data_IF_247513074988
#
_entry.id   IF_247513074988
#
_cell.length_a   1.000
_cell.length_b   1.000
_cell.length_c   1.000
_cell.angle_alpha   90.00
_cell.angle_beta   90.00
_cell.angle_gamma   90.00
#
_symmetry.space_group_name_H-M   'P 1'
#
loop_
_entity.id
_entity.type
_entity.pdbx_description
1 polymer ?
#
# COMPACT_ATOMS: atom_id res chain seq x y z
N UNK A 1 29.18 1.35 13.44
CA UNK A 1 27.75 1.49 13.11
C UNK A 1 27.30 0.86 11.65
N UNK A 2 27.07 -0.43 11.68
CA UNK A 2 26.49 -1.29 10.04
C UNK A 2 25.56 -0.11 9.35
N UNK A 3 25.67 0.15 8.65
CA UNK A 3 24.64 0.85 7.45
C UNK A 3 23.81 -0.49 7.17
N UNK A 4 22.65 -0.53 7.28
CA UNK A 4 21.24 -1.24 6.59
C UNK A 4 21.46 -0.95 5.29
N UNK A 5 22.26 -2.21 4.24
CA UNK A 5 22.86 -2.45 2.97
C UNK A 5 21.25 -2.57 2.69
N UNK A 6 20.71 -1.33 1.54
CA UNK A 6 19.07 -1.21 0.84
C UNK A 6 19.14 -2.16 0.03
N UNK A 7 20.42 -3.07 -0.15
CA UNK A 7 20.48 -4.38 -1.00
C UNK A 7 20.58 -5.52 0.31
N UNK A 8 20.40 -5.84 1.06
CA UNK A 8 19.89 -6.74 1.83
C UNK A 8 19.03 -7.15 2.39
N UNK A 9 18.54 -8.69 1.46
CA UNK A 9 17.02 -9.07 1.56
C UNK A 9 16.49 -9.39 0.43
N UNK A 10 16.12 -10.83 0.36
CA UNK A 10 15.32 -11.19 -0.79
C UNK A 10 14.07 -10.57 -1.79
N UNK A 11 14.42 -10.66 -2.96
CA UNK A 11 13.57 -9.64 -3.91
C UNK A 11 11.69 -9.56 -2.90
N UNK A 12 11.26 -9.79 -2.81
CA UNK A 12 9.69 -9.74 -2.53
C UNK A 12 9.72 -8.84 -1.32
N UNK A 13 10.64 -8.91 -0.01
CA UNK A 13 10.55 -8.08 0.58
C UNK A 13 10.78 -6.21 0.46
N UNK A 14 11.98 -6.61 -0.56
CA UNK A 14 12.37 -5.22 -1.27
C UNK A 14 10.88 -4.43 -2.00
N UNK A 15 10.73 -5.18 -3.23
CA UNK A 15 9.55 -5.17 -3.55
C UNK A 15 8.39 -4.76 -2.86
N UNK A 16 8.36 -5.35 -1.78
CA UNK A 16 6.94 -4.78 -0.38
C UNK A 16 7.38 -3.64 0.37
N UNK A 17 8.77 -3.49 0.13
CA UNK A 17 8.85 -2.04 0.81
C UNK A 17 9.05 -0.87 -0.31
N UNK A 18 9.38 -1.30 -1.34
CA UNK A 18 9.09 -0.19 -2.68
C UNK A 18 7.84 -0.01 -2.93
N UNK A 19 6.89 -0.89 -3.05
CA UNK A 19 5.64 -0.54 -2.70
C UNK A 19 4.84 0.25 -2.09
N UNK A 20 5.22 0.14 -0.63
CA UNK A 20 4.96 0.95 0.70
C UNK A 20 5.20 2.32 0.65
N UNK A 21 6.47 2.75 0.02
CA UNK A 21 7.21 4.01 0.19
C UNK A 21 6.48 4.42 -1.31
N UNK A 22 6.11 4.09 -2.29
CA UNK A 22 5.29 4.74 -3.30
C UNK A 22 4.28 5.27 -3.38
N UNK A 23 3.56 4.50 -2.16
CA UNK A 23 1.93 4.25 -1.70
C UNK A 23 1.73 5.49 -0.93
N UNK A 24 2.95 6.06 0.33
CA UNK A 24 2.97 6.51 1.26
C UNK A 24 3.10 7.92 0.43
N UNK A 25 3.84 8.21 -0.36
CA UNK A 25 4.33 9.20 -1.64
C UNK A 25 3.25 9.55 -2.37
N UNK A 26 2.42 8.81 -3.01
CA UNK A 26 1.54 9.26 -3.98
C UNK A 26 -0.01 9.25 -3.00
N UNK A 27 -0.15 8.66 -2.07
CA UNK A 27 -1.30 9.08 -0.67
C UNK A 27 -0.97 10.57 -0.66
N UNK A 28 0.26 11.29 -0.03
CA UNK A 28 0.78 12.35 0.64
C UNK A 28 0.37 13.35 0.05
N UNK A 29 0.89 12.68 -2.04
CA UNK A 29 0.67 13.88 -3.14
C UNK A 29 -1.10 13.74 -3.71
N UNK A 30 -1.98 12.53 -3.52
CA UNK A 30 -3.41 12.99 -3.61
C UNK A 30 -3.97 13.77 -2.05
N UNK A 31 -3.24 13.93 -1.09
CA UNK A 31 -3.74 14.52 -0.08
C UNK A 31 -3.52 16.39 -0.44
N UNK A 32 -2.29 15.99 -0.71
CA UNK A 32 -2.17 17.95 -1.28
C UNK A 32 -2.57 18.60 -2.62
N UNK A 33 -2.78 17.66 -3.82
CA UNK A 33 -3.36 17.94 -5.08
C UNK A 33 -5.19 17.71 -4.87
N UNK A 34 -5.66 17.79 -3.54
CA UNK A 34 -6.82 17.79 -3.62
C UNK A 34 -7.61 19.02 -3.08
N UNK A 35 -6.48 20.10 -3.40
CA UNK A 35 -6.83 21.07 -3.12
C UNK A 35 -6.10 22.31 -4.39
N UNK A 36 -5.90 21.67 -5.37
CA UNK A 36 -5.32 22.11 -6.69
C UNK A 36 -6.58 22.13 -7.35
N UNK A 37 -6.19 23.22 -8.28
CA UNK A 37 -7.46 23.36 -9.09
C UNK A 37 -7.58 21.98 -10.35
N UNK A 38 -6.59 21.56 -10.71
CA UNK A 38 -6.71 20.13 -11.52
C UNK A 38 -5.98 19.08 -11.25
N UNK A 39 -6.48 17.98 -10.46
CA UNK A 39 -5.93 17.35 -10.07
C UNK A 39 -5.48 16.21 -10.65
N UNK A 40 -4.03 15.51 -10.59
CA UNK A 40 -3.20 15.34 -11.69
C UNK A 40 -3.72 13.45 -11.70
N UNK A 41 -4.46 13.18 -12.53
CA UNK A 41 -5.66 11.82 -12.33
C UNK A 41 -4.55 10.64 -13.28
N UNK A 42 -3.99 11.27 -13.84
CA UNK A 42 -3.34 10.18 -14.81
C UNK A 42 -1.78 10.10 -14.37
N UNK A 43 -0.77 10.61 -13.90
CA UNK A 43 -0.39 10.14 -12.98
C UNK A 43 -0.07 9.40 -12.12
N UNK A 44 -1.30 9.81 -11.28
CA UNK A 44 -1.40 8.41 -9.69
C UNK A 44 -2.20 7.02 -10.85
N UNK A 45 -2.87 7.62 -11.78
CA UNK A 45 -3.39 6.24 -12.33
C UNK A 45 -2.11 5.32 -12.62
N UNK A 46 -1.01 5.96 -13.26
CA UNK A 46 0.46 5.36 -13.68
C UNK A 46 0.90 4.74 -12.63
N UNK A 47 1.24 5.40 -11.86
CA UNK A 47 1.57 5.09 -10.17
C UNK A 47 0.62 3.68 -9.83
N UNK A 48 -0.76 4.16 -9.80
CA UNK A 48 -1.15 2.93 -9.26
C UNK A 48 -1.42 1.56 -9.66
N UNK A 49 -0.66 1.66 -11.16
CA UNK A 49 -0.41 0.43 -12.15
C UNK A 49 1.48 -0.23 -11.81
N UNK A 50 2.46 0.74 -11.65
CA UNK A 50 3.53 0.70 -11.21
C UNK A 50 3.25 -0.44 -9.83
N UNK A 51 2.40 -0.03 -8.75
CA UNK A 51 2.20 -0.96 -7.97
C UNK A 51 1.67 -2.45 -7.57
N UNK A 52 1.07 -2.11 -8.54
CA UNK A 52 0.21 -3.68 -8.99
C UNK A 52 1.05 -4.47 -9.89
N UNK A 53 2.13 -3.83 -11.07
CA UNK A 53 2.96 -4.95 -10.69
C UNK A 53 3.95 -5.28 -10.29
N UNK A 54 4.37 -4.51 -9.17
CA UNK A 54 5.05 -4.61 -7.77
C UNK A 54 4.83 -5.84 -7.00
N UNK A 55 3.40 -5.97 -6.62
CA UNK A 55 2.56 -6.99 -6.20
C UNK A 55 2.60 -8.10 -6.69
N UNK A 56 2.45 -7.99 -8.41
CA UNK A 56 1.99 -9.49 -9.40
C UNK A 56 3.49 -9.94 -9.23
N UNK A 57 4.57 -9.11 -9.56
CA UNK A 57 6.00 -9.89 -8.95
C UNK A 57 6.45 -10.25 -7.67
N UNK A 58 5.68 -9.29 -6.75
CA UNK A 58 5.93 -9.70 -5.43
C UNK A 58 5.21 -10.97 -4.75
N UNK A 59 4.40 -11.30 -5.49
CA UNK A 59 3.43 -12.49 -5.61
C UNK A 59 4.01 -13.61 -6.24
N UNK A 60 4.91 -13.88 -7.16
CA UNK A 60 5.56 -15.09 -7.59
C UNK A 60 6.34 -15.50 -7.02
N UNK A 61 7.02 -14.98 -5.81
CA UNK A 61 8.09 -15.01 -4.86
C UNK A 61 7.66 -15.44 -3.87
N UNK A 62 6.15 -15.28 -3.22
CA UNK A 62 5.04 -16.44 -2.42
C UNK A 62 5.42 -17.85 -2.65
N UNK A 63 6.03 -18.82 -1.39
CA UNK A 63 6.12 -20.33 -1.35
C UNK A 63 4.79 -20.63 -1.47
N UNK A 64 4.15 -21.08 -1.87
CA UNK A 64 2.58 -21.66 -1.99
C UNK A 64 3.03 -22.14 -0.50
N UNK A 65 2.21 -21.81 0.83
CA UNK A 65 1.36 -22.32 1.52
C UNK A 65 1.02 -20.68 2.62
N UNK A 66 -0.08 -20.01 1.93
CA UNK A 66 -0.62 -18.88 2.97
C UNK A 66 -1.56 -19.97 3.62
N UNK A 67 -0.52 -20.08 5.00
CA UNK A 67 -1.31 -19.94 6.26
C UNK A 67 -2.25 -18.90 6.32
N UNK A 68 -3.30 -18.99 7.29
CA UNK A 68 -3.79 -17.63 7.16
C UNK A 68 -3.09 -16.84 7.15
N UNK A 69 -3.84 -15.76 6.66
CA UNK A 69 -2.53 -13.99 7.08
C UNK A 69 -2.63 -13.14 8.15
N UNK A 70 -1.71 -13.63 8.72
CA UNK A 70 -1.54 -12.99 10.58
C UNK A 70 -2.30 -11.89 10.62
N UNK A 71 -2.34 -10.74 9.66
CA UNK A 71 -3.19 -9.79 9.74
C UNK A 71 -4.71 -10.03 9.33
N UNK A 72 -4.99 -11.18 8.75
CA UNK A 72 -6.21 -11.88 8.75
C UNK A 72 -6.86 -12.94 10.61
N UNK A 73 -5.69 -13.61 10.19
CA UNK A 73 -6.19 -14.07 12.18
C UNK A 73 -6.23 -12.65 12.76
N UNK A 74 -5.23 -12.14 12.58
CA UNK A 74 -5.95 -11.06 13.59
C UNK A 74 -6.69 -10.37 13.76
N UNK A 75 -7.62 -9.94 12.50
CA UNK A 75 -8.43 -9.32 11.87
C UNK A 75 -9.85 -10.17 12.18
N UNK A 76 -9.55 -11.48 11.80
CA UNK A 76 -10.58 -12.43 12.77
C UNK A 76 -10.93 -12.55 14.28
N UNK A 77 -9.57 -12.47 14.77
CA UNK A 77 -9.37 -12.76 16.22
C UNK A 77 -9.86 -11.89 16.82
N UNK A 78 -9.59 -10.16 16.20
CA UNK A 78 -10.42 -9.28 16.70
C UNK A 78 -11.54 -8.86 16.69
N UNK A 79 -12.17 -9.60 14.96
CA UNK A 79 -13.83 -9.84 15.07
C UNK A 79 -14.48 -10.50 16.04
N UNK A 80 -13.60 -11.66 16.25
CA UNK A 80 -14.27 -13.06 17.33
C UNK A 80 -14.41 -11.97 18.65
N UNK A 81 -13.20 -11.42 19.00
CA UNK A 81 -13.03 -10.41 20.59
C UNK A 81 -13.87 -9.37 20.42
N UNK A 82 -14.29 -8.28 19.60
CA UNK A 82 -14.96 -7.47 19.57
C UNK A 82 -16.25 -7.84 19.38
N UNK A 83 -17.46 -8.85 18.66
CA UNK A 83 -18.49 -9.28 18.14
C UNK A 83 -18.59 -10.35 18.89
N UNK A 84 -17.77 -11.60 19.09
CA UNK A 84 -18.20 -12.97 19.11
C UNK A 84 -18.16 -13.45 21.22
N UNK A 85 -17.43 -12.42 21.73
CA UNK A 85 -17.28 -12.97 22.94
C UNK A 85 -17.91 -12.16 23.77
N UNK A 86 -18.51 -10.49 23.15
CA UNK A 86 -19.41 -10.19 23.95
C UNK A 86 -21.13 -10.65 23.79
N UNK A 87 -20.80 -11.89 22.54
CA UNK A 87 -21.91 -12.21 22.09
C UNK A 87 -22.27 -13.58 22.85
N UNK A 88 -21.05 -13.97 23.61
CA UNK A 88 -21.41 -15.23 24.12
C UNK A 88 -21.11 -14.95 25.78
N UNK A 89 -20.67 -13.75 26.14
CA UNK A 89 -20.85 -12.98 27.67
C UNK A 89 -22.13 -12.96 28.30
N UNK A 90 -23.01 -12.12 26.80
CA UNK A 90 -23.86 -11.16 27.41
C UNK A 90 -25.68 -12.17 27.10
N UNK A 91 -25.38 -13.63 27.02
CA UNK A 91 -26.80 -14.96 26.85
C UNK A 91 -27.08 -15.27 27.70
N UNK A 92 -27.83 -15.19 28.79
CA UNK A 92 -28.65 -15.65 29.73
C UNK A 92 -29.74 -15.86 28.65
N UNK A 93 -30.10 -16.77 27.56
CA UNK A 93 -31.62 -16.63 27.19
C UNK A 93 -31.66 -16.00 26.04
N UNK A 94 -32.84 -16.18 25.18
CA UNK A 94 -33.64 -15.49 23.66
C UNK A 94 -33.87 -14.00 23.84
N UNK A 95 -32.53 -13.25 24.41
CA UNK A 95 -32.72 -11.46 24.51
C UNK A 95 -32.46 -10.74 23.10
N UNK A 96 -33.52 -11.03 22.27
CA UNK A 96 -33.52 -10.06 21.18
C UNK A 96 -32.09 -9.41 20.25
N UNK A 97 -31.97 -10.21 19.02
CA UNK A 97 -31.36 -9.82 18.08
C UNK A 97 -31.30 -8.33 17.41
N UNK A 98 -32.39 -7.70 17.69
CA UNK A 98 -32.07 -6.29 17.69
C UNK A 98 -31.40 -5.45 18.01
N UNK A 99 -30.43 -6.47 19.89
CA UNK A 99 -29.66 -5.05 20.24
C UNK A 99 -28.38 -5.20 19.79
N UNK A 100 -28.24 -6.43 18.73
CA UNK A 100 -26.60 -7.05 18.47
C UNK A 100 -26.48 -6.76 17.02
N UNK A 101 -27.66 -6.50 16.26
CA UNK A 101 -27.24 -5.51 15.21
C UNK A 101 -27.14 -4.00 15.45
N UNK A 102 -27.69 -3.17 16.65
CA UNK A 102 -27.41 -2.05 16.47
C UNK A 102 -25.88 -1.93 17.07
N UNK A 103 -25.58 -2.73 17.76
CA UNK A 103 -24.19 -2.50 18.05
C UNK A 103 -22.74 -2.63 16.90
N UNK A 104 -23.23 -3.86 16.05
CA UNK A 104 -22.27 -3.97 15.22
C UNK A 104 -22.54 -2.97 14.06
N UNK A 105 -23.67 -2.22 13.37
CA UNK A 105 -23.85 -1.04 13.15
C UNK A 105 -23.05 -0.04 13.69
N UNK A 106 -23.49 -0.03 14.54
CA UNK A 106 -22.78 1.20 15.43
C UNK A 106 -21.17 1.07 15.30
N UNK A 107 -20.50 -0.13 15.59
CA UNK A 107 -19.59 -0.25 15.40
C UNK A 107 -18.74 0.05 13.88
N UNK A 108 -19.65 -0.04 12.57
CA UNK A 108 -19.26 0.28 11.35
C UNK A 108 -18.98 1.28 11.63
N UNK A 109 -20.33 1.72 11.92
CA UNK A 109 -20.46 3.22 11.95
C UNK A 109 -18.88 4.52 12.84
N UNK A 110 -18.89 3.61 13.57
CA UNK A 110 -17.33 4.06 14.30
C UNK A 110 -16.37 4.17 13.66
N UNK A 111 -16.07 2.71 13.15
CA UNK A 111 -15.11 2.48 11.80
C UNK A 111 -14.71 3.92 10.90
N UNK A 112 -16.12 4.06 10.56
CA UNK A 112 -16.32 5.01 9.30
C UNK A 112 -15.96 6.29 9.73
N UNK A 113 -16.28 6.87 10.99
CA UNK A 113 -16.15 8.11 11.70
C UNK A 113 -14.64 8.12 12.25
N UNK A 114 -13.74 7.15 12.35
CA UNK A 114 -12.56 6.64 13.18
C UNK A 114 -11.49 7.16 11.44
N UNK A 115 -11.76 6.34 10.46
CA UNK A 115 -11.20 6.81 9.04
C UNK A 115 -11.65 7.97 8.54
N UNK A 116 -12.37 8.93 8.37
CA UNK A 116 -12.86 9.94 8.06
C UNK A 116 -12.07 10.97 9.37
N UNK A 117 -11.80 10.73 10.28
CA UNK A 117 -10.76 11.65 11.41
C UNK A 117 -9.54 11.64 11.42
N UNK A 118 -9.33 10.01 10.71
CA UNK A 118 -7.63 9.82 10.13
C UNK A 118 -7.61 10.61 8.95
N UNK A 119 -8.20 10.75 8.15
CA UNK A 119 -8.34 10.96 6.74
C UNK A 119 -8.29 12.55 6.68
N UNK A 120 -8.97 13.31 7.68
CA UNK A 120 -9.27 14.90 8.25
C UNK A 120 -7.51 15.32 8.32
N UNK A 121 -7.06 14.31 9.44
CA UNK A 121 -5.74 14.64 10.39
C UNK A 121 -4.51 14.70 9.42
N UNK A 122 -4.72 13.51 8.49
CA UNK A 122 -3.74 13.16 7.38
C UNK A 122 -3.74 14.50 6.63
N UNK A 123 -4.91 15.08 6.23
CA UNK A 123 -5.09 16.60 5.61
C UNK A 123 -4.77 17.27 5.67
N UNK A 124 -5.14 17.66 7.33
CA UNK A 124 -4.41 18.71 8.21
C UNK A 124 -2.86 19.29 8.56
N UNK A 125 -2.79 17.94 8.76
CA UNK A 125 -0.88 17.50 8.71
C UNK A 125 0.02 17.93 7.11
N UNK A 126 -0.70 17.14 6.39
CA UNK A 126 -0.62 17.60 4.85
C UNK A 126 -0.50 19.70 5.08
N UNK A 127 -1.47 19.80 5.02
CA UNK A 127 -1.33 21.11 4.78
C UNK A 127 -0.73 22.36 6.41
N UNK A 128 -0.07 21.39 7.29
CA UNK A 128 0.76 22.23 8.03
C UNK A 128 2.26 21.84 7.53
N UNK A 129 2.60 21.10 6.69
CA UNK A 129 3.97 20.53 6.53
C UNK A 129 4.33 21.74 5.84
N UNK A 130 5.35 22.42 5.77
CA UNK A 130 6.01 24.11 5.23
C UNK A 130 6.05 23.33 3.71
N UNK A 131 5.88 24.53 2.63
CA UNK A 131 6.04 24.63 1.46
C UNK A 131 7.03 24.11 0.95
N UNK A 132 7.24 22.51 0.83
CA UNK A 132 8.64 21.70 0.65
C UNK A 132 7.50 21.02 -1.00
N UNK A 133 8.15 20.43 -1.59
CA UNK A 133 7.68 19.89 -2.93
C UNK A 133 7.33 18.61 -2.60
N UNK A 134 6.16 18.13 -2.96
CA UNK A 134 5.70 16.61 -2.85
C UNK A 134 6.49 15.67 -2.94
N UNK A 135 7.26 14.51 -2.09
CA UNK A 135 8.18 13.58 -2.10
C UNK A 135 7.83 13.11 -3.90
N UNK A 136 6.76 13.04 -4.23
CA UNK A 136 6.30 12.20 -5.64
C UNK A 136 6.88 13.51 -7.07
N UNK A 137 7.24 14.76 -6.35
CA UNK A 137 8.16 15.70 -7.29
C UNK A 137 9.47 15.21 -7.31
N UNK A 138 9.80 14.77 -6.30
CA UNK A 138 11.53 14.67 -6.42
C UNK A 138 11.69 12.86 -7.13
N UNK A 139 13.09 13.90 -8.01
CA UNK A 139 13.53 12.74 -9.15
C UNK A 139 14.24 11.93 -8.47
N UNK A 140 14.78 11.84 -7.39
CA UNK A 140 15.52 10.90 -5.97
C UNK A 140 14.57 9.84 -6.36
N UNK A 141 13.55 10.11 -6.01
CA UNK A 141 12.58 8.83 -5.81
C UNK A 141 12.34 7.90 -6.96
N UNK A 142 11.86 8.69 -8.10
CA UNK A 142 12.05 7.53 -9.55
C UNK A 142 13.18 6.82 -9.56
N UNK A 143 14.38 7.51 -9.71
CA UNK A 143 15.62 7.38 -10.01
C UNK A 143 16.21 5.85 -8.76
N UNK A 144 15.68 6.31 -7.71
CA UNK A 144 15.38 4.94 -6.76
C UNK A 144 14.88 3.81 -6.47
N UNK A 145 13.90 3.91 -7.22
CA UNK A 145 12.92 3.19 -7.76
C UNK A 145 13.07 2.24 -8.95
N UNK A 146 13.43 3.67 -9.78
CA UNK A 146 13.77 2.41 -11.00
C UNK A 146 14.99 1.54 -11.09
N UNK A 147 15.83 1.98 -9.98
CA UNK A 147 17.35 0.90 -10.15
C UNK A 147 16.94 -0.21 -9.14
N UNK A 148 16.07 -0.09 -7.86
CA UNK A 148 15.21 -1.42 -6.94
C UNK A 148 14.68 -2.06 -8.34
N UNK A 149 13.80 -1.61 -9.14
CA UNK A 149 13.62 -2.59 -9.61
C UNK A 149 14.25 -3.44 -10.81
N UNK A 150 14.93 -2.22 -11.63
CA UNK A 150 16.06 -2.87 -12.44
C UNK A 150 16.74 -4.14 -11.34
N UNK A 151 17.14 -4.00 -10.31
CA UNK A 151 18.16 -4.90 -9.75
C UNK A 151 17.55 -5.93 -9.35
N UNK A 152 16.05 -5.93 -9.39
CA UNK A 152 15.23 -7.16 -8.86
C UNK A 152 14.35 -8.23 -10.27
N UNK A 153 14.77 -7.40 -11.54
CA UNK A 153 14.64 -8.16 -12.83
C UNK A 153 15.38 -8.43 -13.13
N UNK A 154 16.78 -8.30 -12.60
CA UNK A 154 18.30 -8.89 -13.28
C UNK A 154 17.79 -10.15 -12.28
N UNK A 155 18.13 -10.01 -10.73
CA UNK A 155 17.77 -11.03 -9.61
C UNK A 155 16.23 -12.03 -10.44
N UNK A 156 15.68 -11.80 -10.90
CA UNK A 156 14.37 -12.45 -11.22
C UNK A 156 15.15 -13.63 -12.68
N UNK A 157 15.51 -12.94 -13.39
CA UNK A 157 15.78 -13.65 -14.52
C UNK A 157 17.07 -14.56 -14.61
N UNK A 158 17.86 -14.38 -13.65
CA UNK A 158 18.62 -15.64 -12.88
C UNK A 158 18.30 -16.56 -12.09
N UNK A 159 16.73 -16.35 -11.24
CA UNK A 159 15.88 -17.30 -10.60
C UNK A 159 16.10 -18.38 -11.72
N UNK A 160 16.27 -19.64 -10.41
CA UNK A 160 15.69 -21.28 -11.28
C UNK A 160 14.50 -21.41 -11.51
N UNK A 161 13.58 -20.78 -10.77
CA UNK A 161 12.24 -20.73 -10.71
C UNK A 161 11.41 -20.52 -11.91
N UNK A 162 10.77 -21.23 -12.52
CA UNK A 162 9.82 -20.43 -13.84
C UNK A 162 9.29 -19.46 -13.39
N UNK A 163 8.18 -19.57 -12.04
CA UNK A 163 7.39 -18.68 -11.66
C UNK A 163 7.85 -17.44 -11.12
N UNK A 164 9.30 -17.36 -10.92
CA UNK A 164 10.13 -16.39 -10.74
C UNK A 164 10.76 -15.02 -11.53
N UNK A 165 11.21 -16.59 -12.77
CA UNK A 165 11.70 -16.34 -13.89
C UNK A 165 10.51 -15.34 -14.14
N UNK A 166 9.19 -15.16 -14.24
CA UNK A 166 7.92 -14.48 -14.58
C UNK A 166 8.26 -12.80 -13.98
N UNK A 167 8.24 -13.06 -13.00
CA UNK A 167 8.44 -11.66 -12.23
C UNK A 167 9.30 -10.88 -12.86
N UNK A 168 10.34 -11.01 -13.63
CA UNK A 168 11.04 -10.02 -14.72
C UNK A 168 10.02 -9.23 -15.87
N UNK A 169 9.19 -9.98 -16.55
CA UNK A 169 8.17 -9.59 -17.05
C UNK A 169 7.40 -8.27 -16.59
N UNK A 170 6.58 -8.75 -15.25
CA UNK A 170 5.99 -8.15 -14.51
C UNK A 170 7.04 -6.50 -14.18
N UNK A 171 7.96 -6.63 -13.15
CA UNK A 171 9.39 -5.45 -13.25
C UNK A 171 9.52 -4.68 -14.67
N UNK A 172 9.30 -5.33 -15.54
CA UNK A 172 9.68 -4.60 -17.14
C UNK A 172 8.38 -3.46 -17.07
N UNK A 173 6.98 -4.57 -17.16
CA UNK A 173 5.96 -3.38 -17.15
C UNK A 173 6.19 -2.22 -16.25
N UNK A 174 6.19 -2.57 -14.65
CA UNK A 174 6.54 -1.81 -14.09
C UNK A 174 7.66 -0.63 -14.04
N UNK A 175 8.77 -1.07 -14.72
CA UNK A 175 9.14 0.41 -15.15
C UNK A 175 8.89 1.18 -16.33
N UNK A 176 7.94 0.51 -17.36
CA UNK A 176 7.23 1.60 -18.54
C UNK A 176 6.08 2.44 -17.76
N UNK A 177 5.69 1.81 -17.00
CA UNK A 177 4.67 2.08 -15.83
C UNK A 177 5.26 3.58 -15.20
N UNK A 178 6.48 3.34 -14.48
CA UNK A 178 7.16 4.57 -14.17
C UNK A 178 7.91 5.27 -14.76
N UNK A 179 8.28 5.24 -15.94
CA UNK A 179 8.83 5.95 -16.75
C UNK A 179 7.76 6.80 -17.03
N UNK A 180 6.60 6.52 -18.19
CA UNK A 180 5.46 7.08 -18.34
C UNK A 180 5.24 8.08 -16.80
N UNK A 181 5.29 7.31 -15.92
CA UNK A 181 4.30 8.27 -14.43
C UNK A 181 5.39 9.48 -14.92
N UNK A 182 6.78 9.17 -15.00
CA UNK A 182 7.62 10.64 -15.01
C UNK A 182 7.72 11.57 -15.80
N UNK A 183 7.08 10.87 -17.00
CA UNK A 183 6.52 12.10 -17.93
C UNK A 183 5.89 12.45 -18.06
N UNK A 184 4.59 12.16 -17.18
CA UNK A 184 3.41 13.25 -17.05
C UNK A 184 3.84 14.31 -16.05
N UNK A 185 4.58 14.22 -14.83
CA UNK A 185 5.34 15.07 -13.85
C UNK A 185 5.59 16.11 -14.81
N UNK A 186 4.73 17.52 -14.35
CA UNK A 186 4.92 18.77 -14.69
C UNK A 186 6.75 19.39 -14.82
N UNK A 187 7.06 19.00 -15.73
CA UNK A 187 8.45 19.37 -15.84
C UNK A 187 8.31 21.07 -15.72
N UNK A 188 9.60 21.07 -14.27
CA UNK A 188 9.83 21.90 -13.69
C UNK A 188 10.04 23.37 -14.45
N UNK A 189 9.12 23.76 -14.91
CA UNK A 189 9.29 25.38 -15.73
C UNK A 189 9.83 26.37 -14.86
#
# INVERSE_FOLDING_TARGET
MSRDDPFAGGVAPRLRRLDRELAAATTDAQCRDWTADRPDRIGFARLGQVRRELGNAAARYRTGTTGPDRTMISAVLLAVLLVGVPLLLLVPGPAQPARLTAIAVACVWALYLFRAVLRRLRIRRARKAPDRPAPIDDPFLYARARRTIESCAASARADRSYRRRGAAADLEYALDWLAAAQEELPRAR
#
